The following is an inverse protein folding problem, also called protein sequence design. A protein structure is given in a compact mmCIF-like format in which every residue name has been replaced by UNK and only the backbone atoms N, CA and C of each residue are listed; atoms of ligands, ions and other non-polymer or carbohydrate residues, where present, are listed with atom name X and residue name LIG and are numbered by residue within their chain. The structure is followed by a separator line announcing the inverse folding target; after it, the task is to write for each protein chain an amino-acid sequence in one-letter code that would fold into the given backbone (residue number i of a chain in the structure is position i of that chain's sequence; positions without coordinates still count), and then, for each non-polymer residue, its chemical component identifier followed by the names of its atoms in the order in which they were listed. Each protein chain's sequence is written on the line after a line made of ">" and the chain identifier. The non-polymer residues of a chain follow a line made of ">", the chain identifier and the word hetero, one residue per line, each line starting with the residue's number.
data_IF_596655686645
#
_entry.id   IF_596655686645
#
_cell.length_a   1.000
_cell.length_b   1.000
_cell.length_c   1.000
_cell.angle_alpha   90.00
_cell.angle_beta   90.00
_cell.angle_gamma   90.00
#
_symmetry.space_group_name_H-M   'P 1'
#
loop_
_entity.id
_entity.type
_entity.pdbx_description
1 polymer ?
#
# COMPACT_ATOMS: atom_id res chain seq x y z
N UNK A 1 -23.13 7.28 1.61
CA UNK A 1 -21.97 6.60 2.33
C UNK A 1 -20.94 7.63 2.52
N UNK A 2 -20.06 7.85 3.38
CA UNK A 2 -19.32 8.98 3.65
C UNK A 2 -18.14 8.09 3.67
N UNK A 3 -17.65 8.62 1.67
CA UNK A 3 -16.35 8.11 1.71
C UNK A 3 -15.06 9.30 2.25
N UNK A 4 -15.77 9.75 3.23
CA UNK A 4 -14.86 10.59 3.84
C UNK A 4 -13.28 10.35 4.80
N UNK A 5 -13.26 8.88 4.62
CA UNK A 5 -12.03 8.58 5.64
C UNK A 5 -11.14 7.94 4.47
N UNK A 6 -11.14 7.81 3.11
CA UNK A 6 -10.25 7.62 2.52
C UNK A 6 -9.56 9.43 1.57
N UNK A 7 -8.94 10.03 2.64
CA UNK A 7 -8.11 11.25 2.57
C UNK A 7 -7.72 11.46 4.42
N UNK A 8 -6.56 11.71 4.11
CA UNK A 8 -5.80 12.05 5.71
C UNK A 8 -4.69 11.31 5.98
N UNK A 9 -4.04 10.64 5.13
CA UNK A 9 -3.25 9.68 5.03
C UNK A 9 -3.29 8.61 5.80
N UNK A 10 -4.81 8.02 5.84
CA UNK A 10 -5.22 6.51 6.14
C UNK A 10 -4.46 5.88 5.67
N UNK A 11 -4.34 5.53 4.22
CA UNK A 11 -3.41 4.73 3.49
C UNK A 11 -2.31 4.89 4.01
N UNK A 12 -1.13 5.50 3.71
CA UNK A 12 -0.39 5.96 4.60
C UNK A 12 -0.11 4.94 6.02
N UNK A 13 -1.41 5.29 7.25
CA UNK A 13 -1.09 5.07 8.01
C UNK A 13 -1.35 3.38 8.14
N UNK A 14 -2.22 2.84 6.95
CA UNK A 14 -2.08 1.58 7.48
C UNK A 14 -1.32 0.81 6.74
N UNK A 15 -0.47 1.28 5.35
CA UNK A 15 0.81 0.60 4.54
C UNK A 15 2.05 0.82 5.83
N UNK A 16 1.98 1.85 6.60
CA UNK A 16 3.04 1.86 7.86
C UNK A 16 3.22 0.94 8.59
N UNK A 17 1.54 1.06 9.13
CA UNK A 17 1.66 -0.87 10.19
C UNK A 17 1.87 -1.81 9.42
N UNK A 18 1.75 -1.88 8.24
CA UNK A 18 1.65 -3.66 7.78
C UNK A 18 3.63 -3.23 7.30
N UNK A 19 4.11 -2.61 7.42
CA UNK A 19 5.54 -2.57 7.07
C UNK A 19 6.10 -2.93 8.34
N UNK A 20 5.82 -2.19 9.08
CA UNK A 20 6.64 -2.35 10.64
C UNK A 20 6.24 -4.03 11.12
N UNK A 21 4.51 -4.35 10.93
CA UNK A 21 4.51 -5.79 11.30
C UNK A 21 5.47 -6.69 10.13
N UNK A 22 5.56 -6.52 9.31
CA UNK A 22 6.33 -7.39 8.01
C UNK A 22 7.61 -7.02 8.88
N UNK A 23 8.44 -6.14 9.21
CA UNK A 23 9.31 -5.80 9.52
C UNK A 23 9.85 -6.84 10.58
N UNK A 24 8.99 -7.04 11.61
CA UNK A 24 8.96 -7.17 12.98
C UNK A 24 8.75 -9.19 12.75
N UNK A 25 8.43 -9.85 11.94
CA UNK A 25 8.23 -10.62 11.50
C UNK A 25 9.12 -11.57 10.52
N UNK A 26 10.12 -10.21 10.04
CA UNK A 26 11.08 -10.65 8.97
C UNK A 26 10.92 -10.52 7.71
N UNK A 27 9.93 -10.26 7.08
CA UNK A 27 9.48 -10.12 6.22
C UNK A 27 9.52 -9.22 4.90
N UNK A 28 10.55 -9.38 4.14
CA UNK A 28 10.95 -8.61 2.64
C UNK A 28 10.51 -7.75 2.28
N UNK A 29 9.25 -8.64 1.71
CA UNK A 29 8.65 -8.29 0.85
C UNK A 29 7.28 -8.10 0.87
N UNK A 30 6.68 -7.41 0.17
CA UNK A 30 5.10 -7.16 -0.21
C UNK A 30 4.82 -7.42 -1.60
N UNK A 31 3.64 -7.93 -1.72
CA UNK A 31 3.13 -8.38 -3.09
C UNK A 31 1.73 -7.67 -3.15
N UNK A 32 1.24 -6.96 -4.18
CA UNK A 32 0.26 -5.99 -4.48
C UNK A 32 -0.43 -6.62 -5.51
N UNK A 33 -1.90 -7.26 -5.99
CA UNK A 33 -2.32 -7.57 -6.72
C UNK A 33 -3.28 -6.79 -7.28
N UNK A 34 -3.17 -5.65 -8.63
CA UNK A 34 -4.28 -4.64 -9.08
C UNK A 34 -5.35 -5.45 -10.74
N UNK A 35 -6.27 -5.31 -10.10
CA UNK A 35 -7.25 -5.72 -11.36
C UNK A 35 -7.83 -4.64 -11.72
N UNK A 36 -7.88 -4.43 -12.78
CA UNK A 36 -9.20 -3.48 -13.69
C UNK A 36 -10.13 -3.72 -13.20
N UNK A 37 -11.04 -2.99 -12.04
CA UNK A 37 -12.59 -3.55 -12.51
C UNK A 37 -13.18 -2.10 -12.24
N UNK A 38 -14.35 -2.12 -12.88
CA UNK A 38 -15.06 -0.80 -12.56
C UNK A 38 -15.28 -0.17 -11.30
N UNK A 39 -15.18 -0.38 -9.81
CA UNK A 39 -14.88 -0.60 -8.36
C UNK A 39 -13.61 -0.11 -8.23
N UNK A 40 -12.51 -0.33 -8.90
CA UNK A 40 -11.22 -0.13 -9.04
C UNK A 40 -10.45 0.93 -9.77
N UNK A 41 -10.97 0.94 -10.11
CA UNK A 41 -10.42 2.33 -11.68
C UNK A 41 -9.90 3.59 -10.63
N UNK A 42 -10.41 3.43 -9.66
CA UNK A 42 -10.06 4.79 -8.69
C UNK A 42 -9.06 4.83 -8.08
N UNK A 43 -8.32 3.32 -8.08
CA UNK A 43 -7.33 2.94 -7.34
C UNK A 43 -6.16 2.39 -7.98
N UNK A 44 -5.91 2.77 -9.05
CA UNK A 44 -5.43 2.00 -10.46
C UNK A 44 -3.70 3.21 -10.46
N UNK A 45 -3.65 4.10 -10.06
CA UNK A 45 -2.48 4.63 -9.23
C UNK A 45 -2.03 3.92 -7.65
N UNK A 46 -2.80 3.58 -6.96
CA UNK A 46 -2.56 3.40 -5.78
C UNK A 46 -1.17 2.82 -5.25
N UNK A 47 -0.78 2.19 -6.11
CA UNK A 47 0.75 1.45 -5.80
C UNK A 47 1.70 1.94 -6.13
N UNK A 48 1.74 2.99 -7.03
CA UNK A 48 2.84 3.71 -7.48
C UNK A 48 2.58 4.75 -6.64
N UNK A 49 1.60 5.25 -5.78
CA UNK A 49 1.47 6.44 -4.89
C UNK A 49 1.97 5.93 -3.51
N UNK A 50 1.88 4.86 -3.70
CA UNK A 50 2.73 4.01 -2.01
C UNK A 50 4.19 3.77 -1.99
N UNK A 51 4.58 4.07 -3.26
CA UNK A 51 6.00 3.49 -3.62
C UNK A 51 6.30 1.97 -3.56
N UNK A 52 5.62 1.48 -4.51
CA UNK A 52 5.56 0.19 -5.09
C UNK A 52 6.19 0.10 -6.32
N UNK A 53 6.43 -0.41 -7.19
CA UNK A 53 7.22 -1.13 -8.19
C UNK A 53 6.45 -1.73 -8.77
N UNK A 54 5.54 -1.06 -10.01
CA UNK A 54 5.61 -2.69 -10.96
C UNK A 54 6.27 -3.47 -11.26
N UNK A 55 6.03 -4.96 -11.01
CA UNK A 55 6.71 -5.77 -11.68
C UNK A 55 6.44 -6.80 -12.72
N UNK A 56 5.01 -6.65 -13.06
CA UNK A 56 4.32 -7.38 -13.94
C UNK A 56 3.20 -6.69 -14.90
N UNK A 57 2.73 -6.68 -15.96
CA UNK A 57 1.26 -5.96 -16.25
C UNK A 57 1.24 -7.16 -17.14
N UNK A 58 -0.06 -7.48 -16.89
CA UNK A 58 -0.90 -8.45 -18.19
C UNK A 58 -1.65 -7.84 -18.97
N UNK A 59 -1.57 -8.83 -20.20
CA UNK A 59 -2.49 -8.27 -21.37
C UNK A 59 -4.33 -8.15 -20.85
N UNK A 60 -4.47 -8.41 -19.99
CA UNK A 60 -5.94 -8.34 -19.45
C UNK A 60 -5.92 -6.64 -18.30
N UNK A 61 -4.89 -6.37 -18.70
CA UNK A 61 -4.56 -4.97 -17.53
C UNK A 61 -4.41 -5.10 -16.01
N UNK A 62 -4.28 -6.49 -15.62
CA UNK A 62 -3.80 -7.10 -14.04
C UNK A 62 -2.61 -6.69 -14.37
N UNK A 63 -2.19 -5.76 -12.94
CA UNK A 63 -0.77 -5.22 -12.57
C UNK A 63 -0.44 -6.12 -11.54
N UNK A 64 0.83 -6.29 -11.32
CA UNK A 64 1.82 -6.76 -10.05
C UNK A 64 2.50 -5.93 -10.03
N UNK A 65 2.36 -5.55 -8.36
CA UNK A 65 3.33 -4.43 -7.59
C UNK A 65 4.29 -5.43 -6.66
N UNK A 66 5.48 -4.96 -5.75
CA UNK A 66 6.61 -5.52 -5.45
C UNK A 66 6.77 -4.07 -4.40
N UNK A 67 6.85 -4.08 -3.26
CA UNK A 67 7.42 -2.96 -2.73
C UNK A 67 8.50 -4.00 -1.60
N UNK A 68 9.96 -3.45 -1.60
CA UNK A 68 11.21 -4.05 -0.65
C UNK A 68 10.79 -3.68 0.41
N UNK A 69 10.46 -4.51 1.36
CA UNK A 69 10.32 -3.84 3.14
C UNK A 69 11.86 -3.31 3.59
N UNK A 70 12.84 -1.99 3.66
CA UNK A 70 14.18 -2.01 4.23
C UNK A 70 13.75 -1.66 5.72
N UNK A 71 14.85 -1.77 6.24
CA UNK A 71 15.11 -1.98 7.67
C UNK A 71 15.00 -0.75 7.85
N UNK A 72 14.99 0.68 7.03
CA UNK A 72 15.20 2.20 6.93
C UNK A 72 14.04 2.70 6.68
N UNK A 73 12.52 1.69 6.63
CA UNK A 73 11.68 2.26 5.79
C UNK A 73 11.16 4.02 6.93
N UNK A 74 11.01 4.86 6.41
CA UNK A 74 10.36 6.21 7.07
C UNK A 74 8.89 5.96 6.67
N UNK A 75 7.92 6.32 8.00
CA UNK A 75 6.83 6.57 8.15
C UNK A 75 6.29 7.81 7.27
N UNK A 76 5.32 7.01 6.40
CA UNK A 76 5.01 8.07 5.29
C UNK A 76 3.04 9.04 6.42
N UNK A 77 2.95 8.57 7.50
CA UNK A 77 1.45 8.76 7.64
C UNK A 77 2.40 9.94 9.21
N UNK A 78 2.31 11.33 8.89
CA UNK A 78 2.45 12.13 10.35
C UNK A 78 0.73 12.72 11.12
N UNK A 79 -0.38 12.32 10.56
CA UNK A 79 -1.36 12.65 11.23
C UNK A 79 -2.55 11.63 11.78
N UNK A 80 -2.12 10.45 11.89
CA UNK A 80 -2.79 9.60 12.38
C UNK A 80 -2.03 8.76 13.40
N UNK A 81 -2.42 8.33 14.34
CA UNK A 81 -1.62 7.77 15.59
C UNK A 81 -2.47 6.39 15.64
N UNK A 82 -1.37 5.31 15.70
CA UNK A 82 -2.24 4.25 16.06
C UNK A 82 -1.79 3.75 17.67
N UNK A 83 -3.08 3.13 17.87
CA UNK A 83 -2.94 2.63 19.33
C UNK A 83 -2.70 1.47 19.12
N UNK A 84 -1.20 0.69 20.03
CA UNK A 84 -0.97 -0.77 19.90
C UNK A 84 -1.51 -0.89 21.37
N UNK A 85 -2.15 -2.33 21.33
CA UNK A 85 -2.86 -3.45 22.43
C UNK A 85 -1.84 -4.08 22.80
#
# INVERSE_FOLDING_TARGET
>A
MSCRVLKRDMEYAMLDTLIETCQNKGIKKIRGFYYPTAKNAMVKDFYGKMGFSQVACDASENSEWELEISSSWKRMNDVISINRK
#
